data_IF_016623930060
#
_entry.id   IF_016623930060
#
_cell.length_a   1.000
_cell.length_b   1.000
_cell.length_c   1.000
_cell.angle_alpha   90.00
_cell.angle_beta   90.00
_cell.angle_gamma   90.00
#
_symmetry.space_group_name_H-M   'P 1'
#
loop_
_entity.id
_entity.type
_entity.pdbx_description
1 polymer ?
#
# COMPACT_ATOMS: atom_id res chain seq x y z
N UNK A 1 7.38 45.74 42.43
CA UNK A 1 8.01 44.74 41.78
C UNK A 1 7.11 43.66 41.92
N UNK A 2 6.10 44.04 41.17
CA UNK A 2 4.72 42.64 41.06
C UNK A 2 4.27 42.40 40.21
N UNK A 3 4.42 43.39 39.06
CA UNK A 3 3.60 43.14 37.42
C UNK A 3 4.38 42.85 36.60
N UNK A 4 6.37 42.97 36.97
CA UNK A 4 7.49 42.50 35.67
C UNK A 4 7.65 40.53 35.96
N UNK A 5 7.32 40.37 36.99
CA UNK A 5 7.29 38.68 37.40
C UNK A 5 6.25 38.08 36.18
N UNK A 6 4.96 38.41 36.40
CA UNK A 6 4.10 37.69 36.13
C UNK A 6 3.78 37.27 34.57
N UNK A 7 4.42 38.12 33.84
CA UNK A 7 4.88 38.60 32.24
C UNK A 7 5.87 37.39 31.85
N UNK A 8 6.85 37.46 32.59
CA UNK A 8 8.07 36.53 32.45
C UNK A 8 7.48 34.66 32.60
N UNK A 9 6.51 34.75 33.45
CA UNK A 9 6.21 33.62 33.88
C UNK A 9 5.04 33.21 32.91
N UNK A 10 4.68 33.95 32.24
CA UNK A 10 3.32 33.34 30.81
C UNK A 10 4.50 32.98 29.69
N UNK A 11 5.50 33.75 29.32
CA UNK A 11 7.00 33.59 28.41
C UNK A 11 7.03 32.98 28.44
N UNK A 12 7.51 32.10 29.79
CA UNK A 12 8.63 30.70 30.07
C UNK A 12 7.34 29.77 29.86
N UNK A 13 5.73 29.55 29.64
CA UNK A 13 5.16 28.15 29.86
C UNK A 13 4.01 28.59 28.84
N UNK A 14 4.46 29.22 27.38
CA UNK A 14 4.60 29.34 26.28
C UNK A 14 5.68 28.68 25.45
N UNK A 15 6.72 28.12 26.07
CA UNK A 15 8.27 28.10 25.47
C UNK A 15 8.28 26.60 25.81
N UNK A 16 7.35 25.94 26.88
CA UNK A 16 7.30 24.72 26.66
C UNK A 16 6.22 23.70 26.42
N UNK A 17 5.58 24.82 25.85
CA UNK A 17 4.38 23.85 24.90
C UNK A 17 4.85 24.00 23.57
N UNK A 18 5.18 22.76 22.68
CA UNK A 18 5.61 22.95 21.60
C UNK A 18 7.12 22.87 21.03
N UNK A 19 7.63 22.11 21.81
CA UNK A 19 8.66 20.99 20.97
C UNK A 19 8.50 19.44 21.14
N UNK A 20 6.98 19.52 20.60
CA UNK A 20 7.22 18.00 19.93
C UNK A 20 7.89 18.25 18.61
N UNK A 21 9.64 17.14 18.17
CA UNK A 21 9.59 17.06 17.66
C UNK A 21 8.80 15.86 16.89
N UNK A 22 7.89 16.76 15.73
CA UNK A 22 7.51 16.16 14.68
C UNK A 22 8.31 15.64 14.04
N UNK A 23 9.62 14.91 14.18
CA UNK A 23 10.70 14.32 13.02
C UNK A 23 9.73 13.65 12.16
N UNK A 24 9.60 13.77 11.01
CA UNK A 24 9.07 13.55 9.58
C UNK A 24 9.70 12.13 9.51
N UNK A 25 8.61 10.87 9.63
CA UNK A 25 8.97 9.78 9.06
C UNK A 25 9.93 9.51 8.39
N UNK A 26 10.74 9.02 8.82
CA UNK A 26 12.23 8.33 7.81
C UNK A 26 11.53 6.82 7.30
N UNK A 27 11.52 7.21 6.00
CA UNK A 27 10.92 5.94 5.05
C UNK A 27 11.92 5.16 4.66
N UNK A 28 11.93 3.84 4.18
CA UNK A 28 12.79 2.89 3.46
C UNK A 28 11.91 2.20 2.74
N UNK A 29 12.12 2.04 1.57
CA UNK A 29 11.63 0.99 0.60
C UNK A 29 12.64 -0.62 0.45
N UNK A 30 11.51 -1.18 0.43
CA UNK A 30 12.09 -2.44 -0.45
C UNK A 30 13.05 -2.01 -1.52
N UNK A 31 14.38 -2.91 -1.55
CA UNK A 31 15.25 -2.57 -2.83
C UNK A 31 15.31 -4.25 -3.37
N UNK A 32 15.40 -5.03 -2.36
CA UNK A 32 16.02 -6.74 -3.05
C UNK A 32 16.77 -7.95 -1.99
N UNK A 33 16.42 -8.50 -2.52
CA UNK A 33 16.87 -9.72 -1.39
C UNK A 33 17.63 -10.42 -1.94
N UNK A 34 19.33 -10.51 -1.37
CA UNK A 34 20.68 -10.80 -1.61
C UNK A 34 20.28 -12.22 -2.96
N UNK A 35 21.13 -12.19 -3.78
CA UNK A 35 21.03 -13.76 -4.77
C UNK A 35 21.34 -15.14 -4.03
N UNK A 36 22.51 -14.96 -3.07
CA UNK A 36 22.75 -16.17 -2.52
C UNK A 36 22.75 -16.04 -0.78
N UNK A 37 22.24 -16.80 -0.73
CA UNK A 37 22.31 -16.69 1.36
C UNK A 37 24.33 -16.59 1.61
N UNK A 38 24.29 -16.56 2.82
CA UNK A 38 26.02 -16.19 3.49
C UNK A 38 26.61 -17.93 3.36
N UNK A 39 26.04 -18.63 3.36
CA UNK A 39 26.62 -20.11 2.84
C UNK A 39 26.99 -20.22 1.59
N UNK A 40 26.40 -19.41 0.85
CA UNK A 40 26.83 -19.63 -0.48
C UNK A 40 25.64 -20.48 -1.14
N UNK A 41 25.23 -21.20 -0.95
CA UNK A 41 24.00 -22.35 -1.30
C UNK A 41 22.37 -21.78 -0.92
N UNK A 42 21.55 -21.36 -1.71
CA UNK A 42 20.32 -20.89 -2.01
C UNK A 42 19.28 -21.35 -3.00
N UNK A 43 17.86 -21.67 -2.05
CA UNK A 43 16.64 -21.99 -3.25
C UNK A 43 16.38 -21.14 -3.78
N UNK A 44 16.57 -21.02 -5.54
CA UNK A 44 15.44 -20.05 -6.16
C UNK A 44 13.88 -19.74 -5.54
N UNK A 45 13.51 -20.67 -5.13
CA UNK A 45 12.42 -20.54 -4.54
C UNK A 45 12.07 -19.97 -3.27
N UNK A 46 13.12 -19.71 -2.27
CA UNK A 46 13.19 -19.36 -0.88
C UNK A 46 13.10 -18.00 -1.49
N UNK A 47 14.03 -17.79 -1.88
CA UNK A 47 14.51 -16.23 -2.46
C UNK A 47 13.27 -15.51 -3.13
N UNK A 48 12.64 -15.69 -4.14
CA UNK A 48 11.50 -15.83 -4.88
C UNK A 48 10.17 -15.33 -3.87
N UNK A 49 10.15 -16.29 -2.56
CA UNK A 49 9.59 -16.18 -1.67
C UNK A 49 9.00 -15.10 -0.83
N UNK A 50 10.80 -14.84 -0.49
CA UNK A 50 10.88 -13.65 0.53
C UNK A 50 11.02 -12.33 -0.68
N UNK A 51 11.12 -12.15 -1.68
CA UNK A 51 11.26 -11.11 -2.48
C UNK A 51 9.24 -11.07 -2.71
N UNK A 52 8.73 -11.81 -2.71
CA UNK A 52 6.88 -11.42 -2.80
C UNK A 52 6.88 -11.24 -1.50
N UNK A 53 7.18 -11.69 -0.61
CA UNK A 53 6.68 -11.52 0.79
C UNK A 53 6.94 -10.05 1.40
N UNK A 54 8.33 -9.52 1.04
CA UNK A 54 8.97 -8.62 1.61
C UNK A 54 9.02 -7.04 0.33
N UNK A 55 8.56 -7.88 -1.20
CA UNK A 55 8.59 -6.47 -1.88
C UNK A 55 7.68 -4.87 -1.46
N UNK A 56 6.52 -5.76 -0.95
CA UNK A 56 5.28 -4.75 -0.67
C UNK A 56 5.26 -4.09 1.06
N UNK A 57 6.88 -4.39 1.45
CA UNK A 57 6.85 -3.25 2.90
C UNK A 57 7.61 -2.28 2.96
N UNK A 58 7.23 -1.60 4.01
CA UNK A 58 8.75 -0.45 3.94
C UNK A 58 9.15 -0.54 5.61
N UNK A 59 10.09 0.04 5.94
CA UNK A 59 10.34 0.81 6.88
C UNK A 59 10.18 1.63 7.14
N UNK A 60 9.38 2.01 8.27
CA UNK A 60 9.53 3.74 8.80
C UNK A 60 9.82 4.00 10.06
N UNK A 61 11.08 5.10 10.17
CA UNK A 61 11.28 4.99 11.34
C UNK A 61 11.01 6.51 11.76
N UNK A 62 10.39 6.29 13.22
CA UNK A 62 9.35 7.76 13.53
C UNK A 62 9.86 7.39 15.28
N UNK A 63 9.75 8.71 15.79
CA UNK A 63 9.66 8.80 17.72
C UNK A 63 10.42 7.71 18.17
N UNK A 64 11.78 7.07 17.35
CA UNK A 64 12.35 5.81 17.77
C UNK A 64 12.09 4.70 18.04
N UNK A 65 11.27 4.22 16.99
CA UNK A 65 10.71 2.94 16.47
C UNK A 65 10.92 2.85 14.96
N UNK A 66 11.27 1.46 14.53
CA UNK A 66 11.24 1.14 13.35
C UNK A 66 9.53 0.56 13.23
N UNK A 67 8.86 0.82 12.35
CA UNK A 67 7.87 0.06 11.94
C UNK A 67 7.93 -0.65 10.79
N UNK A 68 8.17 -2.28 10.75
CA UNK A 68 7.91 -2.90 9.98
C UNK A 68 6.59 -2.97 9.23
N UNK A 69 6.05 -2.20 8.39
CA UNK A 69 5.15 -2.68 7.89
C UNK A 69 3.51 -2.92 9.00
N UNK A 70 2.65 -3.72 8.85
CA UNK A 70 1.99 -4.32 9.56
C UNK A 70 2.65 -5.87 10.49
N UNK A 71 3.95 -5.64 10.35
CA UNK A 71 4.59 -6.98 10.88
C UNK A 71 4.70 -6.87 11.96
N UNK A 72 5.72 -5.75 12.22
CA UNK A 72 5.70 -5.55 13.75
C UNK A 72 6.56 -4.44 13.95
N UNK A 73 6.79 -3.74 15.37
CA UNK A 73 6.75 -2.40 16.06
C UNK A 73 8.34 -2.69 16.61
N UNK A 74 9.00 -2.37 16.42
CA UNK A 74 10.67 -2.39 17.08
C UNK A 74 10.68 -1.38 17.40
N UNK A 75 11.54 -0.81 18.60
CA UNK A 75 11.76 -0.08 19.36
C UNK A 75 13.40 0.26 19.28
N UNK A 76 13.42 1.29 18.58
CA UNK A 76 14.87 1.32 17.92
C UNK A 76 15.81 2.31 18.96
N UNK A 77 15.45 2.58 19.72
CA UNK A 77 16.24 3.95 20.01
C UNK A 77 16.99 3.05 21.83
N UNK A 78 16.12 2.03 22.22
CA UNK A 78 16.19 1.04 23.53
C UNK A 78 17.08 -0.68 22.90
N UNK A 79 17.18 -0.80 21.88
CA UNK A 79 17.62 -2.04 21.52
C UNK A 79 18.64 -1.82 20.15
N UNK A 80 18.85 -1.03 19.93
CA UNK A 80 20.40 -0.11 18.60
C UNK A 80 21.18 -0.11 19.70
N UNK A 81 22.30 -1.03 18.76
CA UNK A 81 23.91 -1.45 19.64
C UNK A 81 24.69 -0.87 18.81
N UNK A 82 25.75 0.02 18.58
CA UNK A 82 26.90 0.30 17.48
C UNK A 82 27.88 -0.96 17.93
N UNK A 83 28.13 -1.76 16.87
CA UNK A 83 28.55 -2.93 16.89
C UNK A 83 29.62 -2.92 15.79
N UNK A 84 31.43 -2.99 15.83
CA UNK A 84 31.99 -3.98 15.05
C UNK A 84 31.22 -5.48 14.69
N UNK A 85 31.73 -5.70 13.25
CA UNK A 85 31.65 -6.99 12.87
C UNK A 85 32.05 -8.05 13.46
N UNK A 86 33.38 -8.31 14.45
CA UNK A 86 33.52 -9.31 15.32
C UNK A 86 32.93 -9.05 16.31
N UNK A 87 32.62 -7.98 17.16
CA UNK A 87 31.61 -8.20 18.27
C UNK A 87 30.12 -8.86 17.94
N UNK A 88 30.10 -8.39 16.89
CA UNK A 88 28.62 -8.67 16.70
C UNK A 88 28.41 -10.44 16.34
N UNK A 89 29.21 -11.16 15.26
CA UNK A 89 29.10 -12.42 14.86
C UNK A 89 29.99 -13.16 15.38
N UNK A 90 30.99 -12.31 16.57
CA UNK A 90 31.70 -13.01 17.09
C UNK A 90 33.14 -14.14 16.84
N UNK A 91 33.03 -14.37 15.74
CA UNK A 91 33.86 -15.34 14.94
C UNK A 91 34.30 -14.80 13.91
N UNK A 92 35.79 -14.33 13.45
CA UNK A 92 36.10 -14.22 12.18
C UNK A 92 36.01 -14.61 10.91
N UNK A 93 35.69 -15.94 11.08
CA UNK A 93 35.23 -16.66 9.71
C UNK A 93 33.69 -16.32 9.48
N UNK A 94 32.52 -16.49 10.05
CA UNK A 94 31.32 -14.99 10.30
C UNK A 94 31.18 -13.98 9.72
N UNK A 95 32.57 -13.37 10.43
CA UNK A 95 32.54 -12.24 9.63
C UNK A 95 32.96 -12.19 8.12
N UNK A 96 34.08 -13.36 8.00
CA UNK A 96 34.55 -13.02 6.49
C UNK A 96 33.30 -13.40 5.44
N UNK A 97 32.63 -14.65 5.86
CA UNK A 97 31.23 -14.87 5.18
C UNK A 97 30.51 -13.92 5.34
N UNK A 98 30.19 -12.87 6.14
CA UNK A 98 28.73 -11.92 5.80
C UNK A 98 29.71 -10.94 5.02
N UNK A 99 30.80 -10.14 4.90
CA UNK A 99 31.24 -9.10 4.29
C UNK A 99 31.36 -9.99 2.85
N UNK A 100 31.79 -10.99 2.80
CA UNK A 100 31.75 -11.36 1.29
C UNK A 100 30.30 -10.96 0.87
N UNK A 101 29.27 -11.84 1.47
CA UNK A 101 27.86 -11.63 0.89
C UNK A 101 27.62 -10.01 0.94
N UNK A 102 27.70 -9.27 1.76
CA UNK A 102 27.85 -7.82 1.72
C UNK A 102 28.15 -6.97 0.33
N UNK A 103 29.34 -7.48 0.18
CA UNK A 103 30.43 -7.14 -0.89
C UNK A 103 29.92 -7.30 -2.02
N UNK A 104 29.18 -8.85 -2.28
CA UNK A 104 28.61 -9.33 -3.52
C UNK A 104 27.29 -8.20 -3.69
N UNK A 105 26.56 -8.15 -2.71
CA UNK A 105 25.34 -7.22 -2.98
C UNK A 105 25.80 -5.67 -3.18
N UNK A 106 27.26 -5.29 -3.06
CA UNK A 106 27.69 -3.81 -3.39
C UNK A 106 26.89 -2.89 -1.96
N UNK A 107 26.79 -3.55 -1.01
CA UNK A 107 26.53 -3.10 0.43
C UNK A 107 27.82 -2.75 1.45
N UNK A 108 28.64 -1.68 1.53
CA UNK A 108 29.95 -1.84 1.86
C UNK A 108 29.61 -1.87 3.36
N UNK A 109 30.27 -2.81 4.06
CA UNK A 109 29.57 -3.09 5.46
C UNK A 109 30.81 -2.35 5.81
N UNK A 110 30.96 -1.46 6.86
CA UNK A 110 31.61 -0.42 7.76
C UNK A 110 32.48 -1.13 8.93
N UNK A 111 33.45 -0.58 9.40
CA UNK A 111 34.51 -0.72 10.70
C UNK A 111 32.90 -1.11 11.95
N UNK A 112 32.09 -0.12 11.88
CA UNK A 112 31.00 -0.67 13.00
C UNK A 112 29.75 -0.23 11.87
N UNK A 113 28.43 -0.60 12.52
CA UNK A 113 27.34 -0.18 11.85
C UNK A 113 26.16 -0.53 13.39
N UNK A 114 24.91 -0.23 13.05
CA UNK A 114 23.90 -0.37 14.11
C UNK A 114 23.25 -1.13 13.80
N UNK A 115 23.15 -2.27 14.90
CA UNK A 115 22.78 -3.97 15.41
C UNK A 115 21.42 -3.60 15.84
N UNK A 116 20.26 -3.21 15.44
CA UNK A 116 19.19 -3.17 15.94
C UNK A 116 18.11 -4.60 16.36
N UNK A 117 18.40 -4.91 17.77
CA UNK A 117 18.04 -6.17 18.47
C UNK A 117 16.93 -6.13 18.43
N UNK A 118 16.31 -7.65 18.21
CA UNK A 118 14.93 -7.82 18.76
C UNK A 118 14.83 -8.12 20.06
N UNK A 119 14.39 -7.14 20.94
CA UNK A 119 13.88 -7.44 22.18
C UNK A 119 13.74 -9.42 22.77
N UNK A 120 14.10 -10.09 24.16
CA UNK A 120 14.21 -10.68 23.93
C UNK A 120 12.75 -11.63 23.47
N UNK A 121 12.47 -12.65 22.54
CA UNK A 121 11.87 -14.40 22.98
C UNK A 121 10.66 -14.48 23.71
N UNK A 122 9.51 -13.47 23.82
CA UNK A 122 8.21 -14.01 23.38
C UNK A 122 7.48 -14.29 22.12
N UNK A 123 7.74 -15.68 22.04
CA UNK A 123 6.72 -16.58 21.39
C UNK A 123 6.28 -15.94 19.87
N UNK A 124 5.47 -14.45 20.70
CA UNK A 124 4.15 -13.87 20.01
C UNK A 124 4.77 -12.57 19.21
N UNK A 125 5.68 -12.46 19.07
CA UNK A 125 6.92 -11.19 17.79
C UNK A 125 6.38 -11.38 16.51
N UNK A 126 5.23 -11.03 15.77
CA UNK A 126 5.06 -11.29 14.75
C UNK A 126 6.30 -11.10 13.90
N UNK A 127 7.41 -10.34 14.21
CA UNK A 127 8.57 -10.19 13.42
C UNK A 127 9.58 -11.49 13.14
N UNK A 128 9.79 -12.24 14.68
CA UNK A 128 10.00 -13.70 14.76
C UNK A 128 9.45 -14.98 14.08
N UNK A 129 7.90 -14.84 14.24
CA UNK A 129 7.23 -15.43 12.89
C UNK A 129 7.68 -15.17 11.96
N UNK A 130 7.83 -14.08 11.21
CA UNK A 130 8.33 -14.42 9.75
C UNK A 130 9.12 -14.46 9.78
N UNK A 131 10.74 -14.64 10.25
CA UNK A 131 11.93 -15.49 10.37
C UNK A 131 13.15 -14.34 10.34
N UNK A 132 12.33 -13.20 10.74
CA UNK A 132 13.63 -12.41 10.90
C UNK A 132 14.42 -12.15 12.03
N UNK A 133 15.68 -12.29 11.97
CA UNK A 133 16.60 -12.32 12.76
C UNK A 133 17.17 -11.28 14.26
N UNK A 134 17.74 -9.77 12.64
CA UNK A 134 18.20 -8.74 13.17
C UNK A 134 18.17 -7.56 12.03
N UNK A 135 18.06 -6.45 12.44
CA UNK A 135 17.93 -5.35 11.57
C UNK A 135 19.36 -4.78 11.58
N UNK A 136 20.36 -4.81 10.50
CA UNK A 136 21.56 -3.81 10.52
C UNK A 136 20.85 -2.27 9.49
N UNK A 137 21.26 -1.34 10.13
CA UNK A 137 21.48 -0.21 9.28
C UNK A 137 22.90 0.36 9.16
N UNK A 138 23.15 0.67 7.86
CA UNK A 138 24.43 0.87 7.19
C UNK A 138 23.99 1.81 6.31
N UNK A 139 24.76 3.05 6.54
CA UNK A 139 24.36 4.50 5.71
C UNK A 139 23.15 4.12 5.36
N UNK A 140 22.86 4.74 3.90
CA UNK A 140 21.83 4.37 3.43
C UNK A 140 20.77 3.04 3.07
N UNK A 141 21.40 1.65 4.10
CA UNK A 141 20.30 0.92 4.08
C UNK A 141 20.26 0.40 5.36
N UNK A 142 18.77 0.01 5.13
CA UNK A 142 18.19 -1.35 5.99
C UNK A 142 18.46 -2.89 5.93
N UNK A 143 18.60 -3.85 6.69
CA UNK A 143 18.82 -4.82 6.46
C UNK A 143 18.69 -5.80 7.25
N UNK A 144 17.90 -6.71 6.82
CA UNK A 144 17.55 -7.99 7.97
C UNK A 144 18.43 -8.71 7.27
N UNK A 145 18.26 -9.77 8.46
CA UNK A 145 19.35 -11.18 8.16
C UNK A 145 17.98 -11.85 8.42
N UNK A 146 18.22 -13.52 7.60
CA UNK A 146 17.11 -14.29 7.83
C UNK A 146 17.71 -15.69 8.04
N UNK A 147 16.60 -16.38 9.20
CA UNK A 147 17.23 -17.24 9.71
C UNK A 147 18.12 -18.47 8.67
N UNK A 148 17.78 -18.14 7.69
CA UNK A 148 18.41 -19.07 6.44
C UNK A 148 19.44 -18.42 5.65
N UNK A 149 19.54 -17.17 6.05
CA UNK A 149 21.34 -16.21 6.03
C UNK A 149 20.96 -15.80 4.28
N UNK A 150 19.70 -15.13 4.23
CA UNK A 150 19.66 -14.32 3.12
C UNK A 150 19.84 -12.52 3.96
N UNK A 151 19.80 -11.65 2.64
CA UNK A 151 19.78 -10.37 3.11
C UNK A 151 18.56 -9.96 2.65
N UNK A 152 17.67 -9.09 3.02
CA UNK A 152 16.67 -9.21 2.82
C UNK A 152 17.01 -7.22 3.37
N UNK A 153 17.26 -6.25 1.50
CA UNK A 153 17.70 -4.56 1.96
C UNK A 153 16.60 -3.79 1.82
N UNK A 154 16.38 -2.52 2.34
CA UNK A 154 15.63 -1.37 2.24
C UNK A 154 16.40 -0.64 2.29
N UNK A 155 15.37 0.38 1.56
CA UNK A 155 16.94 2.11 0.83
C UNK A 155 16.53 3.42 0.90
N UNK A 156 17.03 3.92 1.36
CA UNK A 156 16.31 5.14 1.41
C UNK A 156 15.84 6.15 0.00
N UNK A 157 16.63 5.33 -0.86
CA UNK A 157 16.98 6.32 -2.19
C UNK A 157 17.14 5.23 -3.53
N UNK A 158 15.57 5.11 -4.23
CA UNK A 158 15.86 4.40 -5.40
C UNK A 158 16.21 5.50 -6.43
N UNK A 159 17.22 5.84 -6.56
CA UNK A 159 17.32 6.79 -7.79
C UNK A 159 16.99 5.81 -8.80
N UNK A 160 16.08 6.35 -9.79
CA UNK A 160 15.43 5.64 -10.92
C UNK A 160 16.30 5.25 -11.86
N UNK A 161 16.63 4.04 -11.59
CA UNK A 161 17.68 3.24 -12.87
C UNK A 161 16.33 2.83 -13.74
N UNK A 162 16.57 3.64 -14.94
CA UNK A 162 15.89 3.29 -16.10
C UNK A 162 16.66 2.29 -16.57
N UNK A 163 16.07 1.21 -16.35
CA UNK A 163 16.45 -0.51 -16.67
C UNK A 163 15.24 -1.53 -16.56
N UNK A 164 14.35 -1.22 -16.01
CA UNK A 164 13.58 -2.34 -16.23
C UNK A 164 12.18 -1.56 -16.01
N UNK A 165 11.11 -2.48 -16.72
CA UNK A 165 10.04 -1.56 -17.81
C UNK A 165 9.24 -1.38 -15.45
N UNK A 166 8.38 -0.44 -16.07
CA UNK A 166 7.38 0.25 -14.74
C UNK A 166 6.74 -0.61 -14.67
N UNK A 167 7.24 -1.58 -13.67
CA UNK A 167 6.19 -2.70 -13.08
C UNK A 167 6.05 -1.12 -11.73
N UNK A 168 4.71 -1.47 -11.29
CA UNK A 168 3.84 -0.54 -10.46
C UNK A 168 4.59 -1.15 -9.19
N UNK A 169 5.94 0.50 -8.88
CA UNK A 169 6.18 0.29 -7.15
C UNK A 169 5.33 0.74 -6.22
N UNK A 170 4.30 0.53 -5.42
CA UNK A 170 4.44 1.08 -4.02
C UNK A 170 3.44 2.26 -4.24
N UNK A 171 2.41 2.18 -4.41
CA UNK A 171 1.48 3.03 -4.17
C UNK A 171 0.86 2.64 -2.66
N UNK A 172 1.55 2.50 -1.84
CA UNK A 172 1.94 2.47 -0.22
C UNK A 172 0.07 2.66 0.17
N UNK A 173 -0.17 1.72 1.09
CA UNK A 173 -1.43 1.62 1.64
C UNK A 173 -1.30 1.38 3.25
N UNK A 174 -0.13 1.40 3.66
CA UNK A 174 0.05 1.19 5.18
C UNK A 174 1.15 2.34 5.59
N UNK A 175 0.75 3.29 5.51
CA UNK A 175 0.96 4.79 6.23
C UNK A 175 -0.03 4.53 7.68
N UNK A 176 0.32 4.17 9.03
CA UNK A 176 -0.48 4.13 10.12
C UNK A 176 -0.93 5.77 9.76
N UNK A 177 -2.35 5.83 9.74
CA UNK A 177 -2.97 7.26 9.58
C UNK A 177 -2.99 7.80 8.42
N UNK A 178 -3.38 7.47 7.33
CA UNK A 178 -4.06 7.49 5.97
C UNK A 178 -5.18 7.34 6.07
N UNK A 179 -5.91 8.62 6.43
CA UNK A 179 -6.89 9.10 6.50
C UNK A 179 -7.81 8.24 5.47
N UNK A 180 -8.89 7.61 5.78
CA UNK A 180 -9.81 7.51 5.12
C UNK A 180 -10.92 8.56 4.03
N UNK A 181 -11.08 7.93 2.99
CA UNK A 181 -10.99 9.26 2.39
C UNK A 181 -12.52 8.97 1.07
N UNK A 182 -13.28 9.57 1.08
CA UNK A 182 -14.60 9.53 0.99
C UNK A 182 -14.67 9.68 -0.85
N UNK A 183 -13.32 10.61 -1.48
CA UNK A 183 -12.94 10.42 -2.87
C UNK A 183 -12.43 9.38 -3.71
N UNK A 184 -12.68 7.96 -2.04
CA UNK A 184 -12.40 6.50 -3.37
C UNK A 184 -10.68 6.72 -3.47
N UNK A 185 -10.29 5.56 -4.22
CA UNK A 185 -8.88 4.77 -3.79
C UNK A 185 -8.36 5.21 -5.37
N UNK A 186 -7.02 6.37 -4.77
CA UNK A 186 -5.52 6.70 -5.87
C UNK A 186 -5.51 5.75 -7.19
N UNK A 187 -5.82 4.61 -6.66
CA UNK A 187 -5.15 3.38 -8.19
C UNK A 187 -5.69 3.46 -8.88
N UNK A 188 -7.55 4.29 -8.89
CA UNK A 188 -7.96 4.20 -9.98
C UNK A 188 -7.83 5.62 -10.76
N UNK A 189 -6.81 6.35 -10.62
CA UNK A 189 -6.62 7.88 -11.50
C UNK A 189 -5.93 7.38 -12.68
N UNK A 190 -6.03 6.22 -13.16
CA UNK A 190 -5.46 6.38 -14.71
C UNK A 190 -5.73 4.85 -15.26
N UNK A 191 -5.81 4.89 -17.08
CA UNK A 191 -6.39 3.94 -17.34
C UNK A 191 -5.36 2.73 -17.74
N UNK A 192 -3.48 3.04 -17.51
CA UNK A 192 -2.75 2.26 -17.41
C UNK A 192 -3.19 1.23 -16.47
N UNK A 193 -3.86 1.86 -15.22
CA UNK A 193 -3.82 0.56 -14.46
C UNK A 193 -5.02 -0.52 -14.61
N UNK A 194 -5.93 -0.37 -15.66
CA UNK A 194 -6.75 -1.08 -16.37
C UNK A 194 -6.29 -1.91 -16.91
N UNK A 195 -5.34 -1.59 -17.44
CA UNK A 195 -4.24 -2.03 -19.33
C UNK A 195 -3.50 -3.44 -18.01
N UNK A 196 -3.00 -3.30 -17.19
CA UNK A 196 -2.49 -3.75 -15.73
C UNK A 196 -3.02 -4.73 -15.56
N UNK A 197 -3.61 -4.44 -14.52
CA UNK A 197 -5.49 -5.08 -13.89
C UNK A 197 -5.40 -6.26 -15.10
N UNK A 198 -6.12 -5.99 -15.85
CA UNK A 198 -6.58 -7.14 -16.99
C UNK A 198 -5.56 -7.91 -17.47
N UNK A 199 -4.27 -7.43 -17.29
CA UNK A 199 -3.39 -8.71 -17.89
C UNK A 199 -2.97 -9.40 -16.50
N UNK A 200 -3.71 -8.92 -15.44
CA UNK A 200 -2.84 -10.05 -13.84
C UNK A 200 -3.83 -10.43 -13.64
N UNK A 201 -5.09 -9.82 -13.74
CA UNK A 201 -6.14 -10.24 -12.80
C UNK A 201 -7.64 -11.02 -13.36
N UNK A 202 -7.40 -11.70 -14.84
CA UNK A 202 -8.10 -12.78 -15.28
C UNK A 202 -7.83 -13.85 -14.94
N UNK A 203 -8.54 -14.69 -14.16
CA UNK A 203 -8.57 -15.96 -13.89
C UNK A 203 -9.38 -16.93 -14.02
N UNK A 204 -9.31 -18.01 -14.21
CA UNK A 204 -10.11 -19.57 -14.27
C UNK A 204 -10.40 -19.89 -12.74
N UNK A 205 -11.81 -20.07 -12.50
CA UNK A 205 -12.43 -20.62 -11.59
C UNK A 205 -11.99 -22.35 -10.96
N UNK A 206 -11.19 -22.94 -12.12
CA UNK A 206 -11.17 -24.43 -11.98
C UNK A 206 -10.00 -24.75 -11.07
N UNK A 207 -9.56 -23.68 -10.34
CA UNK A 207 -8.68 -24.36 -9.42
C UNK A 207 -7.47 -23.92 -10.12
N UNK A 208 -7.37 -24.00 -11.00
CA UNK A 208 -5.95 -24.28 -11.47
C UNK A 208 -4.79 -23.17 -11.38
N UNK A 209 -5.50 -21.81 -10.82
CA UNK A 209 -5.21 -20.64 -10.35
C UNK A 209 -3.90 -20.90 -9.39
N UNK A 210 -4.06 -22.21 -8.26
CA UNK A 210 -3.01 -22.51 -6.86
C UNK A 210 -1.46 -22.13 -8.08
N UNK A 211 -1.40 -22.49 -9.38
CA UNK A 211 -0.10 -22.96 -10.11
C UNK A 211 0.07 -21.31 -10.79
N UNK A 212 -0.57 -20.54 -10.73
CA UNK A 212 -0.63 -19.53 -12.16
C UNK A 212 0.41 -18.22 -11.11
N UNK A 213 1.60 -17.85 -11.64
CA UNK A 213 2.37 -17.08 -11.30
C UNK A 213 2.28 -15.97 -10.59
N UNK A 214 1.20 -15.42 -11.30
CA UNK A 214 0.39 -13.88 -11.43
C UNK A 214 -0.72 -13.86 -9.92
N UNK A 215 -0.66 -14.60 -9.41
CA UNK A 215 -1.93 -14.36 -8.64
C UNK A 215 -2.05 -13.44 -7.48
N UNK A 216 -0.64 -13.53 -6.75
CA UNK A 216 0.28 -12.43 -6.30
C UNK A 216 0.27 -11.04 -6.44
N UNK A 217 0.48 -10.92 -8.02
CA UNK A 217 0.39 -9.14 -8.93
C UNK A 217 -1.16 -9.07 -9.01
N UNK A 218 -1.92 -9.76 -8.59
CA UNK A 218 -3.61 -9.11 -8.94
C UNK A 218 -3.65 -7.87 -7.78
N UNK A 219 -3.97 -6.55 -8.01
CA UNK A 219 -3.75 -5.63 -7.56
C UNK A 219 -5.69 -5.89 -7.04
N UNK A 220 -6.17 -6.06 -6.77
CA UNK A 220 -7.67 -6.18 -6.86
C UNK A 220 -8.07 -6.51 -5.01
N UNK A 221 -6.81 -7.23 -4.50
CA UNK A 221 -6.54 -7.76 -3.11
C UNK A 221 -7.09 -6.09 -2.17
N UNK A 222 -6.20 -5.39 -2.93
CA UNK A 222 -5.98 -3.52 -2.43
C UNK A 222 -7.15 -3.00 -2.27
N UNK A 223 -8.02 -2.85 -3.23
CA UNK A 223 -9.49 -2.60 -3.60
C UNK A 223 -10.69 -3.30 -2.32
N UNK A 224 -10.34 -4.12 -2.56
CA UNK A 224 -11.26 -4.93 -1.50
C UNK A 224 -11.20 -4.54 -0.21
N UNK A 225 -9.64 -4.66 0.53
CA UNK A 225 -9.95 -4.26 1.61
C UNK A 225 -9.97 -2.86 2.09
N UNK A 226 -9.42 -1.83 1.18
CA UNK A 226 -10.27 -0.17 1.41
C UNK A 226 -11.48 -0.04 1.52
N UNK A 227 -12.49 -1.21 0.60
CA UNK A 227 -13.70 -0.73 -0.03
C UNK A 227 -14.31 -1.29 0.87
N UNK A 228 -13.93 -2.30 1.72
CA UNK A 228 -14.54 -3.27 2.98
C UNK A 228 -14.90 -2.28 4.58
N UNK A 229 -13.33 -1.21 4.70
CA UNK A 229 -13.93 -0.01 5.27
C UNK A 229 -14.75 1.14 4.87
N UNK A 230 -15.18 1.23 3.81
CA UNK A 230 -16.72 2.43 3.00
C UNK A 230 -17.63 1.17 3.36
N UNK A 231 -17.91 -0.33 3.09
CA UNK A 231 -18.55 -0.95 3.74
C UNK A 231 -19.27 -0.63 5.52
N UNK A 232 -18.55 -0.82 5.92
CA UNK A 232 -18.43 -1.02 7.48
C UNK A 232 -18.81 0.35 7.61
N UNK A 233 -18.41 1.84 7.13
CA UNK A 233 -18.67 3.19 7.77
C UNK A 233 -20.64 2.98 7.76
N UNK A 234 -20.71 3.88 8.49
CA UNK A 234 -22.45 4.23 9.15
C UNK A 234 -22.39 5.68 8.27
N UNK A 235 -23.18 5.94 7.76
CA UNK A 235 -24.06 7.03 7.41
C UNK A 235 -25.80 6.70 7.24
N UNK A 236 -26.31 7.63 7.63
CA UNK A 236 -27.32 6.83 7.94
C UNK A 236 -28.24 6.61 6.23
N UNK A 237 -28.33 8.22 5.60
CA UNK A 237 -28.69 8.48 4.42
C UNK A 237 -28.51 9.61 3.54
N UNK A 238 -27.41 10.81 3.61
CA UNK A 238 -26.27 11.50 3.16
C UNK A 238 -25.49 11.54 3.79
N UNK A 239 -24.11 12.08 2.90
CA UNK A 239 -23.16 12.55 3.47
C UNK A 239 -22.42 13.62 2.41
N UNK A 240 -22.43 14.59 2.95
CA UNK A 240 -21.84 16.27 1.98
C UNK A 240 -20.48 15.61 2.35
N UNK A 241 -19.93 16.03 0.83
CA UNK A 241 -18.41 15.39 0.61
C UNK A 241 -17.26 16.65 0.24
N UNK A 242 -18.17 17.54 -0.40
CA UNK A 242 -17.65 18.88 -0.96
C UNK A 242 -18.54 19.83 -1.22
N UNK A 243 -18.67 20.90 -1.13
CA UNK A 243 -19.21 22.36 -1.61
C UNK A 243 -18.39 23.28 -2.40
N UNK A 244 -19.02 23.59 -3.19
CA UNK A 244 -18.43 24.77 -4.36
C UNK A 244 -19.49 25.80 -4.71
N UNK A 245 -19.47 26.94 -3.95
CA UNK A 245 -20.48 27.95 -4.26
C UNK A 245 -21.95 27.25 -4.07
N UNK A 246 -22.92 27.83 -4.79
CA UNK A 246 -24.60 26.88 -5.05
C UNK A 246 -24.41 25.27 -4.88
N UNK A 247 -23.39 24.88 -5.19
CA UNK A 247 -23.58 23.33 -5.60
C UNK A 247 -22.82 22.49 -4.48
N UNK A 248 -23.67 21.06 -3.94
CA UNK A 248 -22.95 20.54 -3.42
C UNK A 248 -23.13 19.37 -3.54
N UNK A 249 -21.92 18.47 -3.21
CA UNK A 249 -21.49 17.15 -3.89
C UNK A 249 -21.72 15.92 -2.45
N UNK A 250 -22.59 15.23 -3.10
CA UNK A 250 -22.84 14.19 -1.47
C UNK A 250 -23.38 12.91 -1.76
N UNK A 251 -22.84 12.27 -0.94
CA UNK A 251 -23.08 10.32 -1.17
C UNK A 251 -24.11 9.94 -0.24
N UNK A 252 -24.98 9.18 -1.16
CA UNK A 252 -26.22 8.42 -0.18
C UNK A 252 -26.23 7.22 -0.75
N UNK A 253 -26.61 6.46 0.50
CA UNK A 253 -26.63 4.75 0.49
C UNK A 253 -27.73 4.25 0.14
N UNK A 254 -27.90 3.23 -0.32
CA UNK A 254 -29.01 2.76 -1.10
C UNK A 254 -28.68 0.62 -0.77
N UNK A 255 -29.91 0.53 0.60
CA UNK A 255 -29.43 -0.98 1.15
C UNK A 255 -30.01 -2.08 -0.56
N UNK A 256 -29.81 -2.99 -0.61
CA UNK A 256 -30.07 -4.06 -1.43
C UNK A 256 -31.15 -4.94 -0.49
N UNK A 257 -31.82 -5.78 -1.44
CA UNK A 257 -32.98 -6.95 -0.01
C UNK A 257 -32.16 -8.00 0.44
N UNK A 258 -31.05 -8.34 -0.10
CA UNK A 258 -30.52 -9.49 0.04
C UNK A 258 -28.93 -9.72 0.66
N UNK A 259 -28.17 -8.75 0.05
CA UNK A 259 -27.06 -8.53 0.13
C UNK A 259 -25.83 -7.42 -0.94
N UNK A 260 -25.49 -6.68 0.45
CA UNK A 260 -24.88 -5.75 -0.27
C UNK A 260 -25.47 -4.11 -0.65
N UNK A 261 -24.93 -3.07 -0.98
CA UNK A 261 -25.96 -1.84 -0.75
C UNK A 261 -25.23 -1.23 -2.39
N UNK A 262 -25.55 -0.50 -2.80
CA UNK A 262 -25.03 0.81 -3.64
C UNK A 262 -24.77 2.39 -3.05
N UNK A 263 -23.84 2.86 -3.43
CA UNK A 263 -23.53 4.49 -3.10
C UNK A 263 -23.65 5.46 -4.38
N UNK A 264 -24.45 6.15 -4.34
CA UNK A 264 -24.62 7.45 -5.63
C UNK A 264 -23.83 8.82 -4.73
N UNK A 265 -22.95 9.27 -5.74
CA UNK A 265 -22.56 10.59 -5.63
C UNK A 265 -23.82 11.29 -6.55
N UNK A 266 -24.24 12.35 -5.64
CA UNK A 266 -25.16 12.98 -6.53
C UNK A 266 -24.26 14.94 -6.42
N UNK A 267 -25.25 15.40 -7.10
CA UNK A 267 -25.07 16.40 -7.89
C UNK A 267 -26.06 17.34 -7.56
N UNK A 268 -26.29 18.24 -6.36
CA UNK A 268 -27.38 19.13 -5.90
C UNK A 268 -27.08 20.81 -6.46
N UNK A 269 -28.36 21.56 -6.57
CA UNK A 269 -27.82 22.89 -6.53
C UNK A 269 -29.02 23.30 -5.78
N UNK A 270 -28.78 24.43 -5.13
CA UNK A 270 -30.02 24.82 -4.30
C UNK A 270 -31.20 24.09 -3.52
N UNK A 271 -30.18 22.97 -2.81
CA UNK A 271 -31.02 21.69 -2.80
C UNK A 271 -32.01 20.61 -3.26
N UNK A 272 -31.59 21.30 -4.54
CA UNK A 272 -32.07 20.09 -5.98
C UNK A 272 -31.40 19.29 -6.56
N UNK A 273 -31.73 17.68 -6.92
CA UNK A 273 -31.13 17.05 -7.46
C UNK A 273 -31.13 17.48 -8.95
N UNK A 274 -29.53 17.73 -8.91
CA UNK A 274 -29.45 17.67 -10.63
C UNK A 274 -29.12 16.67 -11.41
N UNK A 275 -27.85 15.33 -10.85
CA UNK A 275 -27.83 14.65 -11.59
C UNK A 275 -27.41 13.83 -10.50
N UNK A 276 -26.95 12.42 -10.93
CA UNK A 276 -26.87 11.46 -9.99
C UNK A 276 -25.89 10.11 -10.54
N UNK A 277 -24.63 9.62 -9.98
CA UNK A 277 -23.77 8.65 -10.23
C UNK A 277 -23.76 7.85 -9.58
N UNK A 278 -23.94 6.31 -9.47
CA UNK A 278 -23.58 5.31 -8.82
C UNK A 278 -22.17 5.12 -9.18
N UNK A 279 -21.81 5.29 -8.13
CA UNK A 279 -19.73 5.27 -7.63
C UNK A 279 -19.82 4.00 -7.15
N UNK A 280 -20.40 3.23 -6.16
CA UNK A 280 -19.65 1.84 -5.79
C UNK A 280 -21.33 1.10 -5.36
N UNK A 281 -20.87 -0.26 -5.99
CA UNK A 281 -21.73 -1.64 -5.52
C UNK A 281 -21.19 -2.33 -5.62
N UNK A 282 -22.22 -3.44 -4.41
CA UNK A 282 -21.89 -4.76 -4.01
C UNK A 282 -22.99 -5.66 -4.46
N UNK A 283 -23.16 -6.22 -5.08
CA UNK A 283 -24.34 -7.34 -5.44
C UNK A 283 -23.74 -8.66 -5.70
N UNK A 284 -24.54 -9.40 -5.10
CA UNK A 284 -24.55 -10.78 -4.81
C UNK A 284 -25.65 -11.10 -5.78
N UNK A 285 -25.13 -11.96 -7.36
CA UNK A 285 -26.41 -12.59 -7.89
C UNK A 285 -26.44 -14.24 -7.76
N UNK A 286 -27.61 -15.03 -8.00
CA UNK A 286 -27.25 -16.54 -8.44
C UNK A 286 -26.15 -16.64 -8.99
N UNK A 287 -25.68 -16.35 -10.01
CA UNK A 287 -25.05 -16.79 -10.77
C UNK A 287 -23.23 -15.99 -10.86
N UNK A 288 -23.35 -14.61 -9.85
CA UNK A 288 -22.35 -13.78 -10.09
C UNK A 288 -22.12 -12.68 -9.15
N UNK A 289 -20.88 -12.47 -8.54
CA UNK A 289 -21.05 -10.89 -7.93
C UNK A 289 -20.54 -9.78 -8.55
N UNK A 290 -20.84 -8.79 -8.55
CA UNK A 290 -20.59 -7.63 -9.38
C UNK A 290 -20.02 -6.41 -8.29
N UNK A 291 -18.84 -6.00 -8.20
CA UNK A 291 -18.36 -5.07 -7.70
C UNK A 291 -17.64 -3.90 -7.98
N UNK A 292 -18.24 -2.69 -7.72
CA UNK A 292 -17.94 -1.22 -8.67
C UNK A 292 -17.24 -0.36 -7.55
N UNK A 293 -15.67 -0.40 -8.31
CA UNK A 293 -15.06 0.61 -7.49
C UNK A 293 -14.81 2.30 -8.04
N UNK A 294 -14.43 3.27 -7.42
CA UNK A 294 -14.15 4.76 -7.60
C UNK A 294 -13.26 4.74 -7.18
N UNK A 295 -13.12 6.57 -7.95
CA UNK A 295 -12.07 7.32 -7.53
C UNK A 295 -12.43 8.62 -7.77
N UNK A 296 -12.62 9.64 -6.98
CA UNK A 296 -12.95 11.06 -7.41
C UNK A 296 -11.82 12.09 -7.19
N UNK A 297 -11.14 13.03 -8.42
CA UNK A 297 -10.37 14.16 -7.85
C UNK A 297 -10.87 15.11 -7.19
N UNK A 298 -10.30 15.46 -6.10
CA UNK A 298 -10.22 16.98 -5.79
C UNK A 298 -11.14 18.03 -6.71
N UNK A 299 -11.18 17.78 -7.41
CA UNK A 299 -11.58 19.17 -8.65
C UNK A 299 -13.04 18.59 -8.95
N UNK A 300 -13.06 17.62 -8.88
CA UNK A 300 -14.48 17.01 -9.27
C UNK A 300 -14.39 16.90 -11.16
N UNK A 301 -13.35 17.11 -11.52
CA UNK A 301 -12.75 17.15 -13.27
C UNK A 301 -12.59 15.47 -13.63
N UNK A 302 -11.97 14.51 -12.58
CA UNK A 302 -11.93 12.87 -13.24
C UNK A 302 -12.68 12.38 -12.13
N UNK A 303 -13.49 11.61 -12.51
CA UNK A 303 -14.17 10.00 -11.96
C UNK A 303 -14.27 8.96 -12.38
N UNK A 304 -13.19 7.98 -11.64
CA UNK A 304 -13.14 7.15 -12.40
C UNK A 304 -13.90 5.72 -11.68
N UNK A 305 -14.29 4.87 -12.71
CA UNK A 305 -15.05 3.67 -11.96
C UNK A 305 -14.33 2.22 -12.50
N UNK A 306 -14.39 1.46 -12.04
CA UNK A 306 -14.01 0.39 -12.29
C UNK A 306 -15.01 -0.92 -11.65
N UNK A 307 -15.45 -1.53 -12.85
CA UNK A 307 -16.34 -2.43 -12.72
C UNK A 307 -15.63 -4.12 -12.20
N UNK A 308 -15.94 -4.70 -11.65
CA UNK A 308 -15.36 -6.00 -11.72
C UNK A 308 -16.35 -7.34 -11.22
N UNK A 309 -16.68 -8.26 -12.36
CA UNK A 309 -17.21 -9.62 -11.86
C UNK A 309 -16.71 -10.98 -11.46
N UNK A 310 -17.30 -11.08 -10.71
CA UNK A 310 -16.67 -12.86 -10.38
C UNK A 310 -18.00 -13.72 -10.89
N UNK A 311 -17.69 -14.49 -11.54
CA UNK A 311 -18.89 -15.68 -11.33
C UNK A 311 -18.43 -17.00 -11.30
N UNK A 312 -19.18 -18.23 -11.32
CA UNK A 312 -18.42 -19.33 -11.26
C UNK A 312 -17.20 -20.27 -12.02
N UNK A 313 -16.65 -19.22 -13.44
CA UNK A 313 -15.99 -19.58 -14.05
C UNK A 313 -15.10 -19.03 -14.22
N UNK A 314 -15.11 -17.33 -13.98
CA UNK A 314 -14.07 -16.38 -13.88
C UNK A 314 -14.31 -15.65 -13.23
N UNK A 315 -13.18 -14.65 -12.49
CA UNK A 315 -13.09 -13.26 -12.07
C UNK A 315 -12.50 -12.47 -12.78
N UNK A 316 -13.02 -11.39 -13.55
CA UNK A 316 -12.38 -10.16 -15.10
C UNK A 316 -13.11 -8.66 -13.98
N UNK A 317 -12.08 -7.69 -14.75
CA UNK A 317 -12.71 -7.31 -14.72
C UNK A 317 -13.48 -6.12 -16.36
N UNK A 318 -14.97 -6.04 -16.18
CA UNK A 318 -15.80 -6.34 -16.92
C UNK A 318 -15.45 -4.85 -17.76
N UNK A 319 -15.82 -3.81 -17.04
CA UNK A 319 -15.77 -2.15 -17.64
C UNK A 319 -15.08 -1.26 -16.70
N UNK A 320 -14.21 -0.08 -17.38
CA UNK A 320 -13.48 0.68 -16.55
C UNK A 320 -14.30 1.98 -17.21
N UNK A 321 -14.67 3.35 -16.66
CA UNK A 321 -15.41 3.98 -16.73
C UNK A 321 -14.87 5.55 -16.23
N UNK A 322 -14.65 6.31 -16.99
CA UNK A 322 -14.05 7.55 -17.02
C UNK A 322 -15.27 8.87 -17.44
N UNK A 323 -15.69 9.45 -16.19
CA UNK A 323 -16.58 10.79 -16.03
C UNK A 323 -16.08 12.25 -15.65
N UNK A 324 -16.67 12.95 -16.16
CA UNK A 324 -16.61 14.27 -15.92
C UNK A 324 -17.54 15.12 -15.39
N UNK A 325 -17.70 15.97 -14.53
CA UNK A 325 -19.07 17.20 -14.91
C UNK A 325 -18.45 18.10 -15.48
N UNK A 326 -19.90 18.30 -16.62
CA UNK A 326 -19.86 19.35 -17.50
C UNK A 326 -20.28 20.44 -16.92
N UNK A 327 -20.25 21.61 -17.61
CA UNK A 327 -20.46 23.23 -17.15
C UNK A 327 -22.04 23.14 -16.78
N UNK A 328 -23.02 22.00 -16.95
CA UNK A 328 -24.29 22.42 -17.02
C UNK A 328 -24.36 21.69 -15.51
N UNK A 329 -23.53 20.78 -14.77
CA UNK A 329 -23.60 20.10 -13.43
C UNK A 329 -24.11 18.63 -14.31
N UNK A 330 -23.66 18.25 -14.62
CA UNK A 330 -24.07 16.95 -15.00
C UNK A 330 -22.69 15.88 -15.45
N UNK A 331 -23.16 14.65 -15.11
CA UNK A 331 -22.31 13.31 -15.65
C UNK A 331 -21.99 13.43 -17.02
N UNK A 332 -20.77 13.71 -17.06
CA UNK A 332 -20.66 13.14 -18.98
C UNK A 332 -19.48 12.10 -18.83
N UNK A 333 -20.49 10.89 -19.27
CA UNK A 333 -18.99 9.92 -19.77
C UNK A 333 -18.38 10.27 -20.67
N UNK A 334 -16.94 10.23 -20.75
CA UNK A 334 -15.47 10.17 -21.42
C UNK A 334 -15.05 9.21 -22.31
N UNK A 335 -14.69 8.39 -21.77
CA UNK A 335 -14.34 7.09 -22.20
C UNK A 335 -14.94 5.88 -21.40
N UNK A 336 -14.80 4.69 -21.87
CA UNK A 336 -15.80 3.61 -21.37
C UNK A 336 -14.38 2.31 -22.26
N UNK A 337 -14.21 1.41 -21.70
CA UNK A 337 -13.47 0.57 -21.87
C UNK A 337 -14.02 -1.28 -20.94
N UNK A 338 -14.66 -1.83 -22.39
CA UNK A 338 -14.36 -3.25 -21.57
C UNK A 338 -13.35 -4.06 -22.30
N UNK A 339 -13.18 -5.08 -21.72
CA UNK A 339 -12.40 -6.09 -22.01
C UNK A 339 -12.88 -7.65 -21.95
N UNK A 340 -12.53 -7.84 -23.25
CA UNK A 340 -12.78 -9.56 -23.35
C UNK A 340 -11.74 -10.45 -22.51
N UNK A 341 -12.51 -11.66 -22.29
CA UNK A 341 -11.54 -12.98 -21.49
C UNK A 341 -10.45 -13.04 -22.03
N UNK A 342 -9.49 -13.71 -21.28
CA UNK A 342 -8.51 -14.45 -21.90
C UNK A 342 -8.40 -15.30 -22.99
N UNK A 343 -7.81 -15.26 -24.09
CA UNK A 343 -8.12 -16.49 -24.98
C UNK A 343 -7.40 -17.46 -24.78
N UNK A 344 -7.19 -18.67 -25.29
CA UNK A 344 -6.16 -20.05 -24.95
C UNK A 344 -4.87 -19.51 -25.19
N UNK A 345 -4.33 -18.40 -25.75
CA UNK A 345 -2.93 -18.02 -25.97
C UNK A 345 -2.72 -16.96 -24.88
N UNK A 346 -3.36 -16.50 -23.65
CA UNK A 346 -3.18 -15.92 -22.88
C UNK A 346 -3.30 -14.45 -22.90
N UNK A 347 -3.82 -14.15 -24.08
CA UNK A 347 -4.25 -12.48 -25.02
C UNK A 347 -5.49 -11.89 -24.32
N UNK A 348 -5.69 -10.78 -23.84
CA UNK A 348 -6.44 -9.96 -23.28
C UNK A 348 -6.49 -9.09 -24.74
N UNK A 349 -8.02 -8.68 -24.95
CA UNK A 349 -8.18 -7.90 -25.70
C UNK A 349 -9.57 -6.81 -25.31
N UNK A 350 -8.95 -5.49 -25.25
CA UNK A 350 -9.73 -4.31 -24.50
C UNK A 350 -10.08 -3.41 -25.91
N UNK A 351 -11.64 -2.99 -25.62
CA UNK A 351 -12.58 -2.37 -26.67
C UNK A 351 -12.70 -0.61 -25.89
N UNK A 352 -12.57 0.08 -26.68
CA UNK A 352 -12.99 1.41 -26.43
C UNK A 352 -14.65 1.02 -26.99
N UNK A 353 -15.72 1.73 -26.07
CA UNK A 353 -17.10 1.90 -25.97
C UNK A 353 -17.51 2.83 -26.18
#
# INVERSE_FOLDING_TARGET
MKKNCLTLILFFMFSIGYVHSNESPDIWDFYKVSKNSVSGGGSDSERESLIERYSKIKLILIDGEVIVDTICFIAYETTTDIASPLSYWKTTEKVEEYKKIFSEEKIPLGYQFEAIKFPNNDKDDLCLKEGLTDLIRIDNYFVFLTKSGYLITFSKRIEKNNGSPVTYRGFNYKIPNREFSWFGHPMLTNKKIVDDMNKKCDFPDDGSYYNSYFYNECDLHELASYFSKVSETLFDKKKVIYQKGEYQYNLTKKPHKEFGFEMYLNIEKDNKLIDRLSIYSWRILDSAAFIQYYYIDEDFKNIWLLNYVGSEETHDIEKWRHYKIDNSGHFKLLESISCENRDKQGIVKCHND
#
